data_IF_646828682393
#
_entry.id   IF_646828682393
#
_cell.length_a   1.000
_cell.length_b   1.000
_cell.length_c   1.000
_cell.angle_alpha   90.00
_cell.angle_beta   90.00
_cell.angle_gamma   90.00
#
_symmetry.space_group_name_H-M   'P 1'
#
loop_
_entity.id
_entity.type
_entity.pdbx_description
1 polymer ?
#
# COMPACT_ATOMS: atom_id res chain seq x y z
N UNK A 1 4.78 -23.13 11.51
CA UNK A 1 4.22 -24.22 10.17
C UNK A 1 4.31 -23.41 8.70
N UNK A 2 4.43 -23.39 7.82
CA UNK A 2 3.89 -22.39 6.80
C UNK A 2 2.64 -23.29 5.85
N UNK A 3 1.96 -22.57 5.63
CA UNK A 3 0.52 -22.85 4.69
C UNK A 3 0.74 -24.27 3.57
N UNK A 4 0.23 -25.62 3.76
CA UNK A 4 0.35 -26.24 2.87
C UNK A 4 -0.57 -25.90 1.32
N UNK A 5 -0.11 -26.70 0.66
CA UNK A 5 -0.41 -26.68 -0.95
C UNK A 5 -2.09 -26.71 -1.40
N UNK A 6 -2.67 -25.75 -1.82
CA UNK A 6 -4.19 -25.75 -1.95
C UNK A 6 -4.60 -24.70 -1.24
N UNK A 7 -3.61 -24.45 0.01
CA UNK A 7 -4.30 -23.28 0.72
C UNK A 7 -3.76 -21.95 0.57
N UNK A 8 -3.90 -20.73 0.08
CA UNK A 8 -3.18 -20.03 -0.25
C UNK A 8 -3.31 -18.94 0.53
N UNK A 9 -2.46 -18.41 1.06
CA UNK A 9 -2.32 -17.19 2.32
C UNK A 9 -1.56 -16.10 1.43
N UNK A 10 -2.31 -14.74 1.53
CA UNK A 10 -1.73 -13.47 1.06
C UNK A 10 -0.73 -12.76 2.54
N UNK A 11 0.62 -13.73 2.41
CA UNK A 11 1.71 -12.70 3.43
C UNK A 11 2.21 -11.72 3.00
N UNK A 12 2.32 -10.67 3.82
CA UNK A 12 2.79 -9.15 3.88
C UNK A 12 3.80 -9.11 5.21
N UNK A 13 4.92 -8.33 4.79
CA UNK A 13 5.33 -7.65 5.26
C UNK A 13 5.53 -8.17 7.18
N UNK A 14 6.56 -7.65 7.93
CA UNK A 14 6.58 -7.42 9.54
C UNK A 14 6.50 -6.42 9.58
N UNK A 15 6.26 -6.40 11.33
CA UNK A 15 6.18 -5.04 12.04
C UNK A 15 5.24 -4.16 11.67
N UNK A 16 5.71 -2.84 11.73
CA UNK A 16 4.41 -1.79 11.52
C UNK A 16 4.10 -1.64 10.15
N UNK A 17 4.70 -2.01 9.11
CA UNK A 17 4.25 -2.05 7.95
C UNK A 17 3.47 -3.10 7.50
N UNK A 18 3.51 -3.91 8.01
CA UNK A 18 2.81 -5.18 8.19
C UNK A 18 1.48 -4.99 7.70
N UNK A 19 0.81 -4.31 8.81
CA UNK A 19 -1.09 -3.87 9.18
C UNK A 19 -1.00 -3.03 8.08
N UNK A 20 -0.44 -2.07 8.05
CA UNK A 20 -0.40 -1.21 6.81
C UNK A 20 -0.40 -2.02 5.07
N UNK A 21 0.11 -2.47 5.27
CA UNK A 21 0.01 -3.41 3.69
C UNK A 21 -1.12 -4.45 3.81
N UNK A 22 -1.42 -5.09 4.29
CA UNK A 22 -2.10 -5.96 5.10
C UNK A 22 -3.97 -5.25 4.70
N UNK A 23 -3.96 -4.67 5.17
CA UNK A 23 -5.31 -2.64 4.80
C UNK A 23 -5.03 -3.02 3.44
N UNK A 24 -3.79 -2.28 2.85
CA UNK A 24 -3.75 -1.82 1.51
C UNK A 24 -4.00 -2.97 0.31
N UNK A 25 -3.63 -3.93 0.84
CA UNK A 25 -4.07 -5.65 -0.23
C UNK A 25 -5.42 -5.80 -0.08
N UNK A 26 -6.29 -5.79 0.97
CA UNK A 26 -7.86 -5.86 1.34
C UNK A 26 -8.80 -5.23 0.38
N UNK A 27 -8.31 -3.76 0.65
CA UNK A 27 -8.41 -2.29 -0.44
C UNK A 27 -8.47 -2.61 -1.78
N UNK A 28 -7.25 -3.50 -2.17
CA UNK A 28 -6.87 -3.40 -3.79
C UNK A 28 -8.06 -4.60 -4.20
N UNK A 29 -7.80 -5.91 -3.50
CA UNK A 29 -9.27 -6.90 -3.41
C UNK A 29 -10.80 -6.10 -3.87
N UNK A 30 -11.15 -5.31 -2.82
CA UNK A 30 -12.40 -4.53 -2.51
C UNK A 30 -12.72 -3.83 -4.22
N UNK A 31 -11.50 -3.08 -4.05
CA UNK A 31 -11.95 -1.61 -5.38
C UNK A 31 -11.98 -2.49 -7.20
N UNK A 32 -11.76 -3.90 -7.17
CA UNK A 32 -12.10 -4.73 -8.08
C UNK A 32 -13.55 -4.28 -8.51
N UNK A 33 -14.78 -4.75 -7.56
CA UNK A 33 -16.19 -4.39 -7.12
C UNK A 33 -16.18 -3.52 -6.66
N UNK A 34 -15.55 -1.96 -5.96
CA UNK A 34 -15.67 -0.86 -5.53
C UNK A 34 -15.00 0.50 -6.49
N UNK A 35 -16.19 0.98 -7.15
CA UNK A 35 -15.43 2.05 -7.58
C UNK A 35 -14.72 3.21 -6.96
N UNK A 36 -15.58 3.59 -5.78
CA UNK A 36 -15.01 4.23 -4.89
C UNK A 36 -14.14 3.89 -3.95
N UNK A 37 -13.82 2.92 -3.82
CA UNK A 37 -12.60 2.70 -3.28
C UNK A 37 -11.45 2.68 -4.37
N UNK A 38 -11.92 2.10 -5.59
CA UNK A 38 -11.25 2.33 -6.65
C UNK A 38 -10.14 3.94 -6.58
N UNK A 39 -10.93 4.98 -6.73
CA UNK A 39 -10.26 6.29 -6.48
C UNK A 39 -10.00 6.90 -5.13
N UNK A 40 -11.03 6.40 -4.38
CA UNK A 40 -9.54 6.20 -3.25
C UNK A 40 -8.39 5.96 -2.86
N UNK A 41 -8.25 4.64 -3.51
CA UNK A 41 -6.49 4.07 -3.79
C UNK A 41 -5.75 4.66 -4.36
N UNK A 42 -6.07 5.46 -5.64
CA UNK A 42 -5.76 6.21 -6.87
C UNK A 42 -4.75 7.36 -5.96
N UNK A 43 -6.22 8.12 -5.39
CA UNK A 43 -5.67 9.52 -4.39
C UNK A 43 -4.22 9.17 -3.27
N UNK A 44 -4.95 8.14 -2.70
CA UNK A 44 -3.47 7.55 -1.79
C UNK A 44 -2.29 7.15 -2.35
N UNK A 45 -2.27 6.78 -4.03
CA UNK A 45 -1.07 6.48 -4.60
C UNK A 45 -0.43 7.95 -4.79
N UNK A 46 -1.74 9.05 -5.15
CA UNK A 46 -1.21 10.46 -5.59
C UNK A 46 -0.46 10.78 -4.30
N UNK A 47 -1.29 10.94 -3.33
CA UNK A 47 -0.14 11.72 -2.21
C UNK A 47 0.62 10.60 -1.80
N UNK A 48 0.71 9.50 -1.84
CA UNK A 48 2.10 8.96 -1.95
C UNK A 48 3.88 9.69 -2.07
N UNK A 49 3.19 9.44 -3.74
CA UNK A 49 3.97 10.62 -4.41
C UNK A 49 4.37 11.42 -4.28
N UNK A 50 3.48 12.46 -3.65
CA UNK A 50 4.03 13.91 -3.58
C UNK A 50 4.46 13.98 -2.50
N UNK A 51 4.14 13.30 -1.55
CA UNK A 51 5.35 13.11 -0.26
C UNK A 51 6.64 12.70 -0.04
N UNK A 52 7.06 11.90 -1.27
CA UNK A 52 7.99 11.27 -1.56
C UNK A 52 9.33 12.32 -2.21
N UNK A 53 8.20 12.97 -3.61
CA UNK A 53 8.93 14.23 -4.13
C UNK A 53 9.06 15.88 -3.23
N UNK A 54 8.09 15.88 -2.35
CA UNK A 54 8.64 17.17 -1.30
C UNK A 54 9.83 16.36 -0.21
N UNK A 55 9.91 15.38 0.02
CA UNK A 55 10.91 15.01 0.44
C UNK A 55 12.18 15.24 -0.02
N UNK A 56 12.47 14.49 -1.03
CA UNK A 56 13.56 14.69 -2.03
C UNK A 56 14.11 16.76 -2.37
N UNK A 57 12.81 16.97 -2.34
CA UNK A 57 13.28 18.37 -2.60
C UNK A 57 13.54 19.14 -1.86
N UNK A 58 13.57 19.08 -0.49
CA UNK A 58 13.60 19.49 0.76
C UNK A 58 15.28 18.96 1.03
N UNK A 59 15.45 17.94 0.45
CA UNK A 59 16.82 17.37 0.66
C UNK A 59 17.72 18.07 0.26
N UNK A 60 17.53 18.39 -1.18
CA UNK A 60 18.05 19.20 -2.53
C UNK A 60 18.65 20.61 -1.95
N UNK A 61 17.46 20.93 -1.27
CA UNK A 61 17.85 22.28 -0.57
C UNK A 61 18.96 22.40 0.56
N UNK A 62 19.01 21.71 1.33
CA UNK A 62 20.13 21.05 2.83
C UNK A 62 21.31 20.56 1.71
N UNK A 63 21.99 20.37 0.68
CA UNK A 63 23.24 19.46 0.10
C UNK A 63 23.22 20.93 -0.56
#
# INVERSE_FOLDING_TARGET
>A
AQMPGGVPVGSVGVGRGGPVNAALLAVRILSVADPDLARALEEFRARQRQRVLAKDAALQERL
#
